data_IF_007136048118
#
_entry.id   IF_007136048118
#
_cell.length_a   1.000
_cell.length_b   1.000
_cell.length_c   1.000
_cell.angle_alpha   90.00
_cell.angle_beta   90.00
_cell.angle_gamma   90.00
#
_symmetry.space_group_name_H-M   'P 1'
#
loop_
_entity.id
_entity.type
_entity.pdbx_description
1 polymer ?
#
# COMPACT_ATOMS: atom_id res chain seq x y z
N UNK A 1 -9.81 -43.65 -2.73
CA UNK A 1 -8.58 -44.21 -3.80
C UNK A 1 -7.79 -43.48 -3.21
N UNK A 2 -6.52 -43.66 -2.54
CA UNK A 2 -5.44 -42.51 -1.70
C UNK A 2 -4.88 -42.52 -3.32
N UNK A 3 -4.58 -41.55 -3.90
CA UNK A 3 -3.66 -40.29 -4.72
C UNK A 3 -2.16 -40.60 -3.92
N UNK A 4 -1.68 -41.47 -4.19
CA UNK A 4 -0.18 -42.01 -4.14
C UNK A 4 0.86 -40.97 -4.29
N UNK A 5 1.02 -39.34 -3.60
CA UNK A 5 1.63 -38.28 -4.41
C UNK A 5 3.42 -39.39 -4.39
N UNK A 6 3.54 -39.19 -5.88
CA UNK A 6 4.62 -39.34 -6.56
C UNK A 6 5.99 -38.17 -5.98
N UNK A 7 6.92 -38.85 -4.89
CA UNK A 7 7.80 -38.15 -4.55
C UNK A 7 9.11 -37.20 -5.38
N UNK A 8 9.08 -36.76 -6.14
CA UNK A 8 9.95 -36.44 -6.80
C UNK A 8 11.59 -35.73 -6.26
N UNK A 9 12.61 -36.13 -6.78
CA UNK A 9 13.44 -35.82 -5.94
C UNK A 9 13.82 -34.31 -5.96
N UNK A 10 14.28 -33.63 -5.17
CA UNK A 10 15.04 -32.12 -4.81
C UNK A 10 15.73 -31.76 -5.69
N UNK A 11 16.78 -32.66 -5.82
CA UNK A 11 17.93 -32.44 -6.56
C UNK A 11 18.21 -33.37 -7.70
N UNK A 12 16.89 -33.13 -8.48
CA UNK A 12 17.13 -33.97 -9.97
C UNK A 12 17.48 -33.04 -10.80
N UNK A 13 18.00 -33.40 -11.53
CA UNK A 13 18.86 -32.48 -13.06
C UNK A 13 17.51 -32.77 -13.99
N UNK A 14 17.14 -31.35 -14.48
CA UNK A 14 16.02 -31.62 -15.34
C UNK A 14 16.65 -30.21 -16.22
N UNK A 15 16.34 -30.97 -17.41
CA UNK A 15 16.73 -30.23 -18.97
C UNK A 15 15.84 -29.54 -19.51
N UNK A 16 15.88 -28.36 -19.92
CA UNK A 16 15.09 -27.75 -20.99
C UNK A 16 15.56 -27.63 -22.10
N UNK A 17 14.17 -27.36 -22.62
CA UNK A 17 14.52 -27.07 -24.51
C UNK A 17 16.05 -26.99 -25.33
N UNK A 18 16.67 -26.07 -24.28
CA UNK A 18 17.56 -24.75 -24.09
C UNK A 18 19.18 -25.43 -23.43
N UNK A 19 18.92 -27.21 -23.05
CA UNK A 19 19.99 -27.47 -22.81
C UNK A 19 20.62 -27.46 -21.28
N UNK A 20 19.92 -26.27 -20.99
CA UNK A 20 20.13 -25.48 -19.23
C UNK A 20 19.69 -26.88 -18.46
N UNK A 21 20.64 -27.46 -17.53
CA UNK A 21 20.45 -27.87 -16.40
C UNK A 21 19.73 -27.28 -15.17
N UNK A 22 18.85 -27.66 -14.76
CA UNK A 22 18.42 -26.70 -13.34
C UNK A 22 17.61 -27.80 -12.80
N UNK A 23 17.86 -28.12 -11.33
CA UNK A 23 17.16 -28.73 -10.05
C UNK A 23 15.62 -28.44 -9.95
N UNK A 24 14.79 -29.46 -9.42
CA UNK A 24 13.54 -29.34 -8.83
C UNK A 24 13.78 -27.52 -8.14
N UNK A 25 15.05 -27.89 -7.17
CA UNK A 25 15.27 -26.90 -6.04
C UNK A 25 14.92 -25.39 -6.89
N UNK A 26 15.18 -25.46 -7.96
CA UNK A 26 15.81 -23.80 -8.81
C UNK A 26 14.19 -23.61 -9.04
N UNK A 27 13.15 -24.50 -9.15
CA UNK A 27 12.17 -24.00 -9.97
C UNK A 27 10.96 -23.66 -8.57
N UNK A 28 11.12 -24.00 -7.22
CA UNK A 28 10.11 -23.88 -6.49
C UNK A 28 10.88 -22.31 -5.92
N UNK A 29 9.60 -21.65 -6.06
CA UNK A 29 9.31 -19.90 -5.52
C UNK A 29 9.72 -20.29 -4.20
N UNK A 30 10.46 -19.50 -3.57
CA UNK A 30 10.39 -18.84 -1.93
C UNK A 30 9.28 -18.20 -1.78
N UNK A 31 8.02 -18.55 -1.23
CA UNK A 31 6.90 -17.89 -1.33
C UNK A 31 6.93 -16.86 0.31
N UNK A 32 8.13 -16.94 0.58
CA UNK A 32 8.43 -16.10 1.80
C UNK A 32 9.37 -14.44 1.59
N UNK A 33 9.64 -14.82 0.53
CA UNK A 33 10.54 -13.70 -0.33
C UNK A 33 9.51 -12.70 -0.76
N UNK A 34 9.19 -11.44 -0.15
CA UNK A 34 8.64 -10.32 -0.39
C UNK A 34 9.53 -9.99 -1.49
N UNK A 35 8.56 -9.40 -2.72
CA UNK A 35 9.41 -9.01 -3.92
C UNK A 35 9.92 -7.77 -3.90
N UNK A 36 11.52 -7.45 -3.86
CA UNK A 36 12.17 -6.55 -4.29
C UNK A 36 11.31 -5.33 -4.59
N UNK A 37 10.42 -5.58 -6.09
CA UNK A 37 9.49 -4.63 -6.60
C UNK A 37 8.80 -4.03 -5.88
N UNK A 38 8.03 -4.99 -5.08
CA UNK A 38 6.51 -4.62 -4.43
C UNK A 38 7.28 -4.09 -2.93
N UNK A 39 7.76 -4.08 -2.22
CA UNK A 39 8.71 -3.21 -1.24
C UNK A 39 9.29 -1.74 -1.59
N UNK A 40 9.45 -1.40 -3.23
CA UNK A 40 10.24 -0.65 -3.47
C UNK A 40 8.96 0.08 -4.39
N UNK A 41 7.45 -0.46 -4.66
CA UNK A 41 6.43 0.02 -4.83
C UNK A 41 5.83 0.96 -3.65
N UNK A 42 5.45 0.35 -2.64
CA UNK A 42 5.29 0.53 -1.09
C UNK A 42 5.84 1.51 -0.68
N UNK A 43 6.94 1.85 -0.61
CA UNK A 43 8.12 2.72 -0.42
C UNK A 43 7.75 3.96 -1.16
N UNK A 44 7.40 3.92 -2.68
CA UNK A 44 7.54 5.34 -3.42
C UNK A 44 5.96 5.71 -3.16
N UNK A 45 5.10 4.63 -3.13
CA UNK A 45 3.77 5.32 -2.88
C UNK A 45 3.28 6.02 -1.48
N UNK A 46 4.39 5.30 -0.01
CA UNK A 46 4.11 6.23 1.01
C UNK A 46 4.47 7.62 0.41
N UNK A 47 5.92 7.39 0.22
CA UNK A 47 6.41 8.75 -0.06
C UNK A 47 5.53 9.69 -1.06
N UNK A 48 5.05 9.41 -2.04
CA UNK A 48 3.91 10.17 -2.49
C UNK A 48 3.09 10.69 -1.82
N UNK A 49 2.33 9.98 -1.14
CA UNK A 49 1.61 10.32 0.11
C UNK A 49 2.21 11.55 1.02
N UNK A 50 2.83 11.04 1.76
CA UNK A 50 3.64 11.84 2.52
C UNK A 50 4.27 13.67 1.95
N UNK A 51 4.41 13.63 0.57
CA UNK A 51 4.76 14.70 -0.43
C UNK A 51 3.56 15.46 -0.30
N UNK A 52 2.73 14.75 -0.51
CA UNK A 52 1.12 15.35 -1.13
C UNK A 52 0.32 15.90 0.40
N UNK A 53 0.53 15.21 1.24
CA UNK A 53 0.23 15.60 2.72
C UNK A 53 0.38 16.94 3.34
N UNK A 54 2.01 17.50 2.37
CA UNK A 54 3.04 18.31 3.10
C UNK A 54 2.51 19.63 1.77
N UNK A 55 1.59 19.06 0.93
CA UNK A 55 1.19 20.36 0.30
C UNK A 55 -0.24 20.73 0.51
N UNK A 56 -1.07 20.11 1.78
CA UNK A 56 -2.12 20.01 2.55
C UNK A 56 -1.88 21.52 3.15
N UNK A 57 -2.97 21.99 3.28
CA UNK A 57 -2.95 23.35 4.68
C UNK A 57 -2.73 22.80 5.86
N UNK A 58 -1.71 22.96 6.71
CA UNK A 58 -1.78 22.92 8.13
C UNK A 58 -3.13 22.06 9.04
N UNK A 59 -4.38 22.45 8.62
CA UNK A 59 -5.67 21.67 9.15
C UNK A 59 -5.78 21.20 8.46
N UNK A 60 -5.97 20.35 7.20
CA UNK A 60 -6.29 19.55 6.42
C UNK A 60 -5.11 18.16 6.56
N UNK A 61 -3.97 18.63 6.45
CA UNK A 61 -2.86 17.77 7.26
C UNK A 61 -2.76 17.16 8.47
N UNK A 62 -3.46 18.08 9.48
CA UNK A 62 -3.40 17.41 11.16
C UNK A 62 -4.63 16.99 10.88
N UNK A 63 -5.75 17.11 10.68
CA UNK A 63 -6.58 15.95 9.93
C UNK A 63 -6.28 14.66 9.68
N UNK A 64 -6.23 14.80 8.28
CA UNK A 64 -5.91 13.43 7.77
C UNK A 64 -4.46 12.59 8.56
N UNK A 65 -3.58 13.62 8.87
CA UNK A 65 -3.05 12.65 10.04
C UNK A 65 -3.08 11.92 11.16
N UNK A 66 -4.34 12.94 11.94
CA UNK A 66 -4.60 12.29 13.04
C UNK A 66 -6.16 11.23 12.49
N UNK A 67 -6.55 11.11 11.70
CA UNK A 67 -8.11 10.51 10.74
C UNK A 67 -7.34 8.76 10.83
N UNK A 68 -5.80 8.90 10.20
CA UNK A 68 -5.19 7.83 9.64
C UNK A 68 -4.04 6.88 10.52
N UNK A 69 -3.56 8.24 11.79
CA UNK A 69 -2.73 7.40 12.36
C UNK A 69 -1.49 7.58 12.11
N UNK A 70 -1.16 9.08 11.20
CA UNK A 70 0.14 9.11 10.31
C UNK A 70 0.64 10.09 11.38
N UNK A 71 0.39 10.17 12.81
CA UNK A 71 0.58 11.37 13.48
C UNK A 71 1.84 10.52 14.23
N UNK A 72 3.37 11.37 15.22
CA UNK A 72 4.60 10.92 15.64
C UNK A 72 3.85 9.79 16.82
N UNK A 73 2.37 10.04 17.57
CA UNK A 73 2.07 8.25 18.41
C UNK A 73 1.35 7.58 17.84
N UNK A 74 1.10 7.44 15.97
CA UNK A 74 0.46 6.34 15.50
C UNK A 74 -1.05 5.96 15.80
N UNK A 75 -1.39 7.36 16.62
CA UNK A 75 -3.23 7.43 17.34
C UNK A 75 -3.87 7.70 16.24
N UNK A 76 -5.00 6.94 15.98
CA UNK A 76 -6.12 7.15 15.14
C UNK A 76 -7.37 7.76 16.12
N UNK A 77 -8.18 8.88 15.57
CA UNK A 77 -9.17 9.53 16.49
C UNK A 77 -10.13 9.60 15.27
N UNK A 78 -11.24 9.48 15.49
CA UNK A 78 -12.54 9.49 14.95
C UNK A 78 -12.99 10.81 14.78
N UNK A 79 -14.05 11.42 13.57
CA UNK A 79 -14.47 12.78 13.50
C UNK A 79 -14.66 13.44 14.91
N UNK A 80 -15.35 12.81 15.47
CA UNK A 80 -16.06 13.35 16.86
C UNK A 80 -14.94 13.85 17.85
N UNK A 81 -14.19 13.62 17.54
CA UNK A 81 -12.74 13.19 18.47
C UNK A 81 -11.74 14.52 18.09
N UNK A 82 -11.80 14.57 16.68
CA UNK A 82 -10.72 15.86 15.96
C UNK A 82 -11.59 16.82 16.11
N UNK A 83 -12.95 16.62 15.90
CA UNK A 83 -13.97 18.32 15.90
C UNK A 83 -13.78 18.83 17.27
N UNK A 84 -14.20 17.94 18.37
CA UNK A 84 -13.77 18.00 19.80
C UNK A 84 -12.32 19.01 19.92
N UNK A 85 -11.29 18.81 19.65
CA UNK A 85 -9.99 18.97 19.42
C UNK A 85 -9.68 20.25 18.76
N UNK A 86 -10.61 20.60 17.27
CA UNK A 86 -10.49 21.54 16.36
C UNK A 86 -11.71 22.49 17.01
N UNK A 87 -12.01 22.15 18.21
CA UNK A 87 -13.47 23.20 18.20
C UNK A 87 -14.75 23.42 16.35
N UNK A 88 -14.63 22.51 16.29
CA UNK A 88 -15.10 22.34 14.49
C UNK A 88 -16.99 21.56 15.06
N UNK A 89 -18.01 21.28 13.93
CA UNK A 89 -18.51 20.12 14.21
C UNK A 89 -17.67 19.01 13.61
N UNK A 90 -18.38 17.91 13.68
CA UNK A 90 -18.31 16.38 13.17
C UNK A 90 -18.24 16.73 11.90
N UNK A 91 -19.24 17.08 10.95
CA UNK A 91 -19.45 17.52 9.37
C UNK A 91 -18.30 18.24 8.78
N UNK A 92 -18.32 19.37 9.52
CA UNK A 92 -17.26 20.42 9.19
C UNK A 92 -15.74 19.54 9.58
N UNK A 93 -15.16 18.80 9.35
CA UNK A 93 -14.44 17.73 9.55
C UNK A 93 -14.03 17.32 8.58
N UNK A 94 -15.57 16.33 9.06
CA UNK A 94 -15.38 15.37 7.16
C UNK A 94 -15.43 16.13 6.08
N UNK A 95 -15.90 17.16 6.09
CA UNK A 95 -15.65 18.05 4.73
C UNK A 95 -14.11 18.56 4.53
N UNK A 96 -13.65 18.66 5.02
CA UNK A 96 -11.90 18.69 4.91
C UNK A 96 -11.35 17.93 5.32
N UNK A 97 -11.74 16.78 5.35
CA UNK A 97 -11.02 15.35 4.65
C UNK A 97 -11.39 15.22 3.72
N UNK A 98 -12.53 15.21 3.00
CA UNK A 98 -12.72 15.33 1.58
C UNK A 98 -12.19 16.15 0.54
N UNK A 99 -11.98 17.40 1.03
CA UNK A 99 -11.44 18.06 0.36
C UNK A 99 -9.63 17.83 0.33
N UNK A 100 -9.11 17.84 1.41
CA UNK A 100 -7.47 17.07 1.64
C UNK A 100 -7.67 16.01 0.85
N UNK A 101 -8.32 14.95 0.92
CA UNK A 101 -8.26 13.99 -0.06
C UNK A 101 -8.27 14.13 -1.28
N UNK A 102 -9.35 14.83 -1.77
CA UNK A 102 -9.22 15.26 -3.45
C UNK A 102 -7.83 15.71 -3.50
N UNK A 103 -7.31 16.87 -2.91
CA UNK A 103 -6.11 17.27 -3.19
C UNK A 103 -4.70 16.41 -3.04
N UNK A 104 -4.76 15.44 -2.61
CA UNK A 104 -4.20 14.50 -2.30
C UNK A 104 -4.34 13.38 -3.50
N UNK A 105 -5.56 12.82 -4.44
CA UNK A 105 -5.74 12.16 -5.33
C UNK A 105 -5.23 12.38 -6.26
N UNK A 106 -5.31 13.97 -6.28
CA UNK A 106 -5.24 14.71 -7.70
C UNK A 106 -3.56 14.65 -7.62
N UNK A 107 -2.53 15.16 -6.61
CA UNK A 107 -1.06 14.78 -6.66
C UNK A 107 -0.92 13.91 -7.00
N UNK A 108 -1.54 12.18 -6.97
CA UNK A 108 -1.09 11.16 -6.76
C UNK A 108 -1.32 10.94 -8.32
N UNK A 109 -0.51 11.14 -9.54
CA UNK A 109 -0.31 10.69 -10.66
C UNK A 109 -0.78 9.08 -11.13
N UNK A 110 -1.94 8.74 -11.59
CA UNK A 110 -1.36 7.31 -12.05
C UNK A 110 0.10 7.07 -13.18
N UNK A 111 0.77 6.36 -12.38
CA UNK A 111 2.04 5.95 -13.64
C UNK A 111 2.04 4.20 -13.40
N UNK A 112 2.78 4.03 -13.60
CA UNK A 112 3.18 2.23 -14.24
C UNK A 112 3.44 1.59 -12.23
N UNK A 113 2.73 1.57 -11.64
CA UNK A 113 2.78 1.15 -9.98
C UNK A 113 1.39 0.97 -10.26
N UNK A 114 1.12 -0.62 -9.92
CA UNK A 114 -0.23 -1.02 -9.95
C UNK A 114 -0.96 -0.68 -8.17
N UNK A 115 0.22 -1.02 -7.03
CA UNK A 115 -0.33 0.21 -6.28
C UNK A 115 -1.05 1.15 -6.09
N UNK A 116 -0.20 2.30 -6.80
CA UNK A 116 -0.90 3.32 -7.19
C UNK A 116 -2.55 3.50 -7.69
N UNK A 117 -2.46 2.45 -8.46
CA UNK A 117 -3.96 2.57 -9.29
C UNK A 117 -4.99 1.71 -8.67
N UNK A 118 -4.57 0.52 -7.99
CA UNK A 118 -5.29 0.02 -6.84
C UNK A 118 -5.76 1.66 -5.68
N UNK A 119 -4.69 1.96 -5.31
CA UNK A 119 -5.40 3.09 -3.88
C UNK A 119 -5.90 4.62 -4.92
N UNK A 120 -5.88 4.14 -6.13
CA UNK A 120 -6.74 5.63 -6.85
C UNK A 120 -7.68 5.08 -6.82
N UNK A 121 -8.43 3.54 -7.27
CA UNK A 121 -9.63 3.05 -7.35
C UNK A 121 -10.32 3.20 -6.40
N UNK A 122 -9.83 2.24 -5.18
CA UNK A 122 -10.36 2.25 -3.90
C UNK A 122 -10.67 3.73 -3.27
N UNK A 123 -10.42 4.90 -3.38
CA UNK A 123 -10.65 6.48 -3.18
C UNK A 123 -11.29 7.00 -3.89
N UNK A 124 -11.53 7.09 -4.89
CA UNK A 124 -12.28 7.48 -6.49
C UNK A 124 -14.09 7.44 -5.92
N UNK A 125 -14.73 8.51 -5.55
CA UNK A 125 -15.80 8.24 -4.49
C UNK A 125 -16.21 8.95 -5.61
#
# INVERSE_FOLDING_TARGET
>A
KDQIVETTSYDELLQNGDFQEFTTRDLIKDEGLVDPQEIYSRERLQNKIENAIKKLDKREADIIRTYYGLNENHETRNFAQIAETMGLSRERVRQIQKEALKKILAELQPEEDKLVDEFLEKYSY
#
